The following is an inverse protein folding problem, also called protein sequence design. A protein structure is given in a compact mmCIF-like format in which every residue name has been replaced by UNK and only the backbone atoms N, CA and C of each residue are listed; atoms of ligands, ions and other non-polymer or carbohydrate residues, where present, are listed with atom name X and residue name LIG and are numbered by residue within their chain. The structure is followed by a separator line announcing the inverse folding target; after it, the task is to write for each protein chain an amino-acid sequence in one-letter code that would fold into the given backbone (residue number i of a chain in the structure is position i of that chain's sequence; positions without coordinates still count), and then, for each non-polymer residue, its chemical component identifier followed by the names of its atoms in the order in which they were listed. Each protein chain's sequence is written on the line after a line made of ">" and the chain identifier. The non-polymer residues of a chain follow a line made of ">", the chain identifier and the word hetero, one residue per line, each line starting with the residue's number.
data_IF_158379904204
#
_entry.id   IF_158379904204
#
_cell.length_a   1.000
_cell.length_b   1.000
_cell.length_c   1.000
_cell.angle_alpha   90.00
_cell.angle_beta   90.00
_cell.angle_gamma   90.00
#
_symmetry.space_group_name_H-M   'P 1'
#
loop_
_entity.id
_entity.type
_entity.pdbx_description
1 polymer ?
#
# COMPACT_ATOMS: atom_id res chain seq x y z
N UNK A 1 -32.85 -23.47 5.24
CA UNK A 1 -33.16 -22.74 3.59
C UNK A 1 -32.27 -21.92 3.79
N UNK A 2 -32.41 -21.48 2.38
CA UNK A 2 -31.63 -20.47 1.31
C UNK A 2 -32.22 -19.32 1.45
N UNK A 3 -31.19 -18.50 1.64
CA UNK A 3 -31.63 -17.07 2.22
C UNK A 3 -32.42 -16.61 0.68
N UNK A 4 -32.86 -15.43 0.74
CA UNK A 4 -33.94 -14.87 -0.08
C UNK A 4 -32.77 -13.98 -0.54
N UNK A 5 -33.00 -13.88 -2.19
CA UNK A 5 -32.01 -13.26 -2.82
C UNK A 5 -32.10 -11.44 -2.44
N UNK A 6 -32.59 -10.90 -1.96
CA UNK A 6 -32.58 -9.76 -0.96
C UNK A 6 -31.71 -10.34 0.19
N UNK A 7 -31.85 -10.99 1.18
CA UNK A 7 -31.02 -11.41 2.19
C UNK A 7 -29.15 -11.62 1.79
N UNK A 8 -29.24 -12.40 0.28
CA UNK A 8 -28.08 -12.55 0.07
C UNK A 8 -27.30 -11.76 0.15
N UNK A 9 -27.92 -10.39 -1.01
CA UNK A 9 -27.34 -9.22 -1.12
C UNK A 9 -26.82 -7.88 0.15
N UNK A 10 -28.02 -8.28 0.78
CA UNK A 10 -27.77 -7.53 2.21
C UNK A 10 -26.74 -8.07 2.83
N UNK A 11 -26.16 -10.04 2.85
CA UNK A 11 -24.99 -9.93 3.88
C UNK A 11 -24.26 -9.78 3.02
N UNK A 12 -23.86 -9.78 1.65
CA UNK A 12 -23.15 -9.68 0.86
C UNK A 12 -22.43 -8.35 1.00
N UNK A 13 -23.15 -7.26 0.95
CA UNK A 13 -22.66 -5.89 1.48
C UNK A 13 -22.16 -6.08 2.96
N UNK A 14 -22.19 -6.01 3.38
CA UNK A 14 -21.57 -6.04 5.08
C UNK A 14 -19.82 -6.91 5.07
N UNK A 15 -19.54 -7.35 3.67
CA UNK A 15 -17.97 -7.74 3.79
C UNK A 15 -17.29 -6.22 3.58
N UNK A 16 -17.68 -5.27 3.23
CA UNK A 16 -17.28 -3.86 3.11
C UNK A 16 -16.95 -3.25 4.75
N UNK A 17 -15.57 -2.60 4.11
CA UNK A 17 -15.53 -1.99 5.44
C UNK A 17 -16.23 -0.89 5.70
N UNK A 18 -16.44 -0.71 7.56
CA UNK A 18 -17.51 0.31 7.96
C UNK A 18 -19.15 -0.03 7.50
N UNK A 19 -19.14 -1.29 6.81
CA UNK A 19 -21.06 -1.43 6.42
C UNK A 19 -21.51 -2.12 7.57
N UNK A 20 -22.32 -1.68 8.17
CA UNK A 20 -23.14 -2.29 9.08
C UNK A 20 -23.97 -3.04 8.50
N UNK A 21 -25.44 -3.65 9.34
CA UNK A 21 -26.54 -4.26 9.05
C UNK A 21 -27.41 -2.93 8.01
N UNK A 22 -27.97 -1.97 8.76
CA UNK A 22 -28.53 -0.84 8.56
C UNK A 22 -28.29 -0.34 7.65
N UNK A 23 -27.15 -0.49 7.17
CA UNK A 23 -26.07 0.75 5.81
C UNK A 23 -26.26 -0.59 4.99
N UNK A 24 -26.11 -1.58 4.59
CA UNK A 24 -26.15 -2.81 3.98
C UNK A 24 -27.54 -2.86 3.41
N UNK A 25 -28.62 -2.95 4.26
CA UNK A 25 -30.24 -3.22 3.64
C UNK A 25 -30.42 -1.79 3.03
N UNK A 26 -29.72 -0.46 3.39
CA UNK A 26 -30.22 0.96 2.80
C UNK A 26 -29.79 0.62 1.29
N UNK A 27 -28.45 0.06 1.31
CA UNK A 27 -27.73 -0.11 0.00
C UNK A 27 -28.78 -1.08 -1.09
N UNK A 28 -28.81 -2.14 -0.23
CA UNK A 28 -29.42 -3.16 -1.36
C UNK A 28 -31.17 -2.42 -1.60
N UNK A 29 -31.67 -2.02 -0.95
CA UNK A 29 -32.84 -1.07 -1.08
C UNK A 29 -32.82 -0.48 -2.47
N UNK A 30 -31.87 0.92 -2.31
CA UNK A 30 -31.60 1.58 -2.97
C UNK A 30 -31.03 1.20 -4.24
N UNK A 31 -30.24 -0.01 -4.36
CA UNK A 31 -30.05 -0.61 -6.00
C UNK A 31 -30.72 -1.51 -6.82
N UNK A 32 -31.55 -2.15 -5.62
CA UNK A 32 -32.86 -2.44 -5.95
C UNK A 32 -33.92 -1.84 -6.65
N UNK A 33 -34.50 -0.54 -6.10
CA UNK A 33 -35.34 0.21 -6.14
C UNK A 33 -35.26 1.42 -7.13
N UNK A 34 -33.95 1.91 -6.78
CA UNK A 34 -33.48 3.31 -7.80
C UNK A 34 -32.89 3.13 -8.42
N UNK A 35 -31.57 2.23 -8.66
CA UNK A 35 -30.63 2.10 -9.40
C UNK A 35 -30.36 1.24 -9.81
N UNK A 36 -31.06 -0.08 -10.84
CA UNK A 36 -30.74 -1.06 -10.99
C UNK A 36 -29.47 -0.90 -12.11
N UNK A 37 -29.53 -0.23 -13.11
CA UNK A 37 -28.38 -0.05 -13.78
C UNK A 37 -26.79 -0.04 -13.01
N UNK A 38 -27.10 0.84 -12.18
CA UNK A 38 -25.49 1.01 -11.09
C UNK A 38 -25.92 0.00 -10.13
N UNK A 39 -26.77 -1.09 -9.93
CA UNK A 39 -26.25 -2.39 -9.74
C UNK A 39 -25.65 -3.75 -10.61
N UNK A 40 -26.32 -3.49 -11.80
CA UNK A 40 -25.76 -4.49 -12.80
C UNK A 40 -23.95 -3.96 -13.66
N UNK A 41 -24.04 -2.45 -13.24
CA UNK A 41 -22.42 -1.57 -13.93
C UNK A 41 -21.14 -2.41 -12.43
N UNK A 42 -22.06 -2.32 -11.06
CA UNK A 42 -20.80 -2.89 -10.20
C UNK A 42 -20.71 -4.11 -9.96
N UNK A 43 -22.20 -5.05 -10.15
CA UNK A 43 -21.47 -6.77 -10.37
C UNK A 43 -20.92 -6.89 -11.32
N UNK A 44 -20.71 -6.67 -13.06
CA UNK A 44 -20.48 -6.48 -14.19
C UNK A 44 -18.68 -6.04 -13.68
N UNK A 45 -18.64 -5.05 -13.13
CA UNK A 45 -17.27 -4.15 -12.68
C UNK A 45 -16.47 -4.96 -11.75
N UNK A 46 -17.20 -5.81 -10.64
CA UNK A 46 -16.43 -6.46 -9.45
C UNK A 46 -16.25 -7.99 -10.61
N UNK A 47 -17.17 -8.73 -11.22
CA UNK A 47 -16.59 -9.87 -12.10
C UNK A 47 -15.77 -9.60 -12.93
N UNK A 48 -15.36 -8.63 -13.87
CA UNK A 48 -14.25 -8.35 -13.90
C UNK A 48 -13.04 -8.24 -13.78
N UNK A 49 -12.75 -7.04 -12.22
CA UNK A 49 -11.64 -6.86 -11.48
C UNK A 49 -11.64 -8.50 -10.94
N UNK A 50 -12.10 -9.15 -10.46
CA UNK A 50 -11.89 -10.58 -9.78
C UNK A 50 -11.71 -11.60 -10.88
N UNK A 51 -11.69 -11.21 -12.06
CA UNK A 51 -10.81 -11.79 -13.22
C UNK A 51 -9.71 -11.88 -14.47
N UNK A 52 -10.01 -10.47 -14.17
CA UNK A 52 -8.81 -9.87 -14.96
C UNK A 52 -7.66 -9.30 -14.12
N UNK A 53 -8.02 -8.90 -12.89
CA UNK A 53 -6.66 -8.04 -11.82
C UNK A 53 -6.01 -8.99 -11.31
N UNK A 54 -4.81 -8.88 -11.17
CA UNK A 54 -3.88 -9.73 -10.56
C UNK A 54 -2.58 -8.85 -9.98
N UNK A 55 -1.77 -8.85 -9.50
CA UNK A 55 -0.51 -8.20 -8.57
C UNK A 55 0.93 -8.66 -9.70
N UNK A 56 1.47 -7.45 -10.19
CA UNK A 56 2.20 -7.34 -10.53
C UNK A 56 3.70 -8.10 -10.25
N UNK A 57 3.89 -8.96 -10.95
CA UNK A 57 5.36 -9.49 -11.14
C UNK A 57 6.48 -9.02 -10.49
N UNK A 58 6.38 -7.76 -10.64
CA UNK A 58 7.61 -7.13 -9.74
C UNK A 58 7.45 -6.06 -8.74
N UNK A 59 6.43 -5.79 -8.68
CA UNK A 59 6.21 -4.62 -7.67
C UNK A 59 4.79 -5.25 -6.47
N UNK A 60 4.72 -6.36 -7.06
CA UNK A 60 2.74 -6.18 -6.43
C UNK A 60 1.87 -5.32 -6.78
N UNK A 61 2.13 -4.29 -7.39
CA UNK A 61 0.72 -3.98 -7.79
C UNK A 61 0.13 -4.06 -8.46
N UNK A 62 -1.60 -3.97 -8.11
CA UNK A 62 -2.47 -4.58 -8.98
C UNK A 62 -2.37 -4.12 -10.36
N UNK A 63 -2.62 -4.71 -11.35
CA UNK A 63 -2.81 -4.58 -12.69
C UNK A 63 -3.49 -5.64 -13.50
N UNK A 64 -3.99 -5.40 -14.90
CA UNK A 64 -4.69 -6.32 -15.67
C UNK A 64 -2.80 -6.80 -16.64
N UNK A 65 -1.93 -6.66 -16.41
CA UNK A 65 -0.91 -7.23 -17.11
C UNK A 65 0.30 -8.12 -16.33
N UNK A 66 0.56 -8.74 -16.59
CA UNK A 66 2.54 -9.56 -15.50
C UNK A 66 2.90 -8.25 -15.36
N UNK A 67 3.47 -6.96 -16.12
CA UNK A 67 3.74 -6.13 -15.52
C UNK A 67 2.90 -4.82 -15.43
N UNK A 68 2.96 -3.87 -14.58
CA UNK A 68 2.07 -2.93 -14.27
C UNK A 68 2.94 -1.41 -14.95
N UNK A 69 2.21 -0.63 -15.48
CA UNK A 69 3.25 0.63 -15.97
C UNK A 69 4.39 0.70 -15.37
N UNK A 70 4.24 1.03 -14.84
CA UNK A 70 5.68 1.94 -14.35
C UNK A 70 6.83 0.47 -14.06
N UNK A 71 6.79 -0.55 -14.10
CA UNK A 71 7.36 -1.68 -14.12
C UNK A 71 7.88 -1.83 -15.39
N UNK A 72 6.88 -1.79 -16.63
CA UNK A 72 6.88 -1.53 -17.88
C UNK A 72 8.08 -0.30 -18.81
N UNK A 73 7.90 0.66 -17.74
CA UNK A 73 8.35 1.93 -18.20
C UNK A 73 9.63 2.16 -18.48
N UNK A 74 10.29 2.09 -19.81
CA UNK A 74 12.45 2.59 -19.34
C UNK A 74 12.49 3.66 -19.12
N UNK A 75 11.19 4.88 -18.63
CA UNK A 75 11.98 5.68 -18.28
C UNK A 75 11.91 5.83 -16.56
N UNK A 76 12.16 4.57 -16.15
CA UNK A 76 12.19 4.81 -14.62
C UNK A 76 13.94 4.34 -14.70
N UNK A 77 14.60 4.52 -12.81
CA UNK A 77 15.42 4.07 -12.67
C UNK A 77 15.39 2.82 -11.85
N UNK A 78 16.19 1.72 -12.57
CA UNK A 78 15.37 -0.14 -12.12
C UNK A 78 16.46 0.13 -10.83
N UNK A 79 17.62 1.29 -10.57
CA UNK A 79 18.53 1.22 -9.64
C UNK A 79 18.33 1.06 -8.09
N UNK A 80 16.70 1.74 -7.95
CA UNK A 80 16.00 2.47 -7.07
C UNK A 80 14.87 1.91 -6.87
N UNK A 81 15.06 1.36 -5.32
CA UNK A 81 13.21 0.82 -4.70
C UNK A 81 12.77 1.65 -4.21
N UNK A 82 11.56 1.81 -4.16
CA UNK A 82 11.04 2.61 -2.94
C UNK A 82 10.05 1.16 -2.02
N UNK A 83 9.95 0.59 -1.53
CA UNK A 83 8.74 -0.04 -0.45
C UNK A 83 7.93 1.10 0.01
N UNK A 84 6.59 0.70 0.29
CA UNK A 84 6.14 1.21 0.48
C UNK A 84 4.65 -0.13 1.10
N UNK A 85 3.83 0.40 2.02
CA UNK A 85 2.69 -0.55 2.45
C UNK A 85 1.77 -0.82 1.68
N UNK A 86 0.99 0.41 0.75
CA UNK A 86 0.00 0.08 0.09
C UNK A 86 -0.01 1.04 -0.87
N UNK A 87 -0.84 0.85 -1.90
CA UNK A 87 -0.75 1.34 -3.12
C UNK A 87 -1.72 2.75 -3.38
N UNK A 88 -2.16 2.89 -2.12
CA UNK A 88 -1.95 3.98 -1.64
C UNK A 88 -1.24 5.44 -1.26
N UNK A 89 -0.56 4.71 -0.83
CA UNK A 89 1.36 5.05 -0.33
C UNK A 89 1.73 5.31 -2.05
N UNK A 90 1.98 4.44 -2.70
CA UNK A 90 2.81 4.76 -3.75
C UNK A 90 2.26 5.66 -4.63
N UNK A 91 0.83 5.82 -4.80
CA UNK A 91 0.21 6.84 -5.43
C UNK A 91 0.67 8.37 -4.89
N UNK A 92 0.51 7.97 -3.63
CA UNK A 92 0.94 9.33 -3.33
C UNK A 92 2.62 10.07 -3.20
N UNK A 93 3.57 9.38 -3.56
CA UNK A 93 4.41 9.35 -3.76
C UNK A 93 4.60 9.79 -5.29
N UNK A 94 3.80 9.11 -5.86
CA UNK A 94 3.88 9.62 -7.30
C UNK A 94 3.32 10.79 -7.70
N UNK A 95 2.59 11.04 -6.94
CA UNK A 95 1.44 12.75 -7.25
C UNK A 95 2.92 14.16 -6.53
N UNK A 96 4.28 13.51 -6.04
CA UNK A 96 5.13 14.40 -5.28
C UNK A 96 5.83 14.54 -6.95
N UNK A 97 5.82 13.93 -8.16
CA UNK A 97 6.77 13.87 -9.06
C UNK A 97 8.35 14.05 -8.80
N UNK A 98 8.72 13.80 -7.51
CA UNK A 98 9.82 14.08 -7.14
C UNK A 98 10.80 12.52 -7.49
N UNK A 99 10.35 11.90 -7.37
CA UNK A 99 10.61 10.41 -7.64
C UNK A 99 10.77 9.53 -9.08
N UNK A 100 11.69 9.02 -9.55
CA UNK A 100 11.87 8.37 -10.88
C UNK A 100 12.09 6.52 -10.65
N UNK A 101 12.28 6.12 -9.49
CA UNK A 101 12.77 5.41 -9.28
C UNK A 101 11.13 3.86 -9.53
N UNK A 102 11.93 2.66 -9.24
CA UNK A 102 10.65 1.70 -8.75
C UNK A 102 9.76 1.42 -7.60
N UNK A 103 8.96 0.87 -7.72
CA UNK A 103 8.19 0.91 -5.98
C UNK A 103 8.28 -0.98 -5.76
N UNK A 104 8.09 -1.44 -4.85
CA UNK A 104 7.35 -2.51 -4.20
C UNK A 104 6.25 -2.44 -2.85
N UNK A 105 5.52 -3.20 -3.46
CA UNK A 105 4.01 -2.68 -2.41
C UNK A 105 4.12 -4.08 -1.22
N UNK A 106 4.22 -3.69 -0.10
CA UNK A 106 3.66 -4.63 0.40
C UNK A 106 2.46 -5.39 0.84
N UNK A 107 1.91 -4.67 1.03
CA UNK A 107 0.30 -4.94 0.79
C UNK A 107 -0.10 -5.28 1.95
N UNK A 108 0.49 -4.14 2.88
CA UNK A 108 0.24 -4.21 4.96
C UNK A 108 1.80 -4.16 5.52
N UNK A 109 2.03 -4.35 6.34
CA UNK A 109 3.23 -4.20 7.52
C UNK A 109 3.18 -5.38 8.42
N UNK A 110 4.04 -5.24 9.22
CA UNK A 110 4.49 -6.64 10.34
C UNK A 110 3.56 -6.30 11.44
N UNK A 111 1.96 -6.93 11.38
CA UNK A 111 1.52 -6.66 13.17
C UNK A 111 1.51 -8.15 14.00
N UNK A 112 1.98 -8.08 14.56
CA UNK A 112 1.76 -8.92 15.51
C UNK A 112 0.59 -9.72 16.31
N UNK A 113 0.02 -8.22 16.21
CA UNK A 113 -1.30 -8.18 17.11
C UNK A 113 -2.92 -8.78 15.94
N UNK A 114 -2.40 -8.35 14.19
CA UNK A 114 -3.31 -9.02 13.86
C UNK A 114 -2.69 -10.62 13.10
N UNK A 115 -1.85 -10.83 13.91
CA UNK A 115 -0.65 -12.47 13.09
C UNK A 115 0.18 -12.22 12.00
N UNK A 116 0.36 -10.80 11.47
CA UNK A 116 0.94 -10.49 10.22
C UNK A 116 2.33 -10.55 10.48
N UNK A 117 2.86 -11.62 10.08
CA UNK A 117 4.57 -11.88 10.34
C UNK A 117 5.25 -11.55 8.49
N UNK A 118 6.58 -11.59 8.50
CA UNK A 118 7.36 -11.34 7.19
C UNK A 118 7.08 -12.00 6.20
N UNK A 119 6.38 -13.64 6.73
CA UNK A 119 5.87 -14.84 5.79
C UNK A 119 4.78 -13.85 5.03
N UNK A 120 3.75 -13.62 5.71
CA UNK A 120 2.55 -13.49 5.56
C UNK A 120 2.62 -12.10 4.29
N UNK A 121 3.61 -11.13 4.82
CA UNK A 121 4.14 -10.38 3.89
C UNK A 121 4.70 -10.38 2.46
N UNK A 122 4.82 -11.80 2.36
CA UNK A 122 6.08 -12.26 1.21
C UNK A 122 7.49 -11.38 0.85
N UNK A 123 7.76 -11.13 2.07
CA UNK A 123 9.30 -10.53 2.15
C UNK A 123 10.40 -11.71 1.30
N UNK A 124 10.33 -12.72 1.42
CA UNK A 124 11.08 -13.63 0.35
C UNK A 124 10.96 -13.15 -1.03
N UNK A 125 9.69 -12.75 -1.84
CA UNK A 125 9.38 -11.82 -2.81
C UNK A 125 10.33 -10.39 -3.10
N UNK A 126 10.41 -9.84 -2.22
CA UNK A 126 11.01 -8.52 -2.08
C UNK A 126 12.53 -9.06 -2.04
N UNK A 127 12.92 -9.55 -1.06
CA UNK A 127 14.86 -10.04 -1.60
C UNK A 127 14.68 -10.52 -2.60
N UNK A 128 13.93 -11.22 -3.25
CA UNK A 128 14.41 -12.33 -4.66
C UNK A 128 14.61 -10.86 -5.45
N UNK A 129 13.35 -9.90 -5.16
CA UNK A 129 13.60 -8.77 -6.78
C UNK A 129 14.66 -7.67 -5.64
N UNK A 130 15.35 -7.43 -4.73
CA UNK A 130 16.41 -7.11 -4.42
C UNK A 130 17.43 -7.38 -5.14
N UNK A 131 17.57 -8.64 -4.95
CA UNK A 131 19.03 -9.47 -5.51
C UNK A 131 19.59 -10.00 -6.55
N UNK A 132 18.17 -9.37 -7.78
CA UNK A 132 18.34 -9.66 -9.50
C UNK A 132 19.30 -8.83 -9.61
N UNK A 133 20.48 -8.29 -8.70
CA UNK A 133 21.65 -7.25 -9.28
C UNK A 133 21.69 -6.11 -10.07
N UNK A 134 20.20 -5.26 -10.10
CA UNK A 134 20.15 -4.28 -10.48
C UNK A 134 19.84 -3.00 -9.68
N UNK A 135 19.27 -3.35 -8.34
CA UNK A 135 18.38 -2.24 -7.47
C UNK A 135 20.08 -2.27 -6.45
N UNK A 136 20.26 -0.84 -6.47
CA UNK A 136 21.53 -0.52 -5.55
C UNK A 136 21.00 0.31 -4.11
N UNK A 137 20.11 0.49 -4.46
CA UNK A 137 19.34 1.33 -3.10
C UNK A 137 17.93 1.04 -2.99
N UNK A 138 17.19 0.74 -1.71
CA UNK A 138 15.89 0.42 -1.28
C UNK A 138 15.87 1.45 -0.37
N UNK A 139 14.53 2.28 -0.76
CA UNK A 139 14.56 3.79 0.26
C UNK A 139 13.07 3.29 1.05
N UNK A 140 13.31 2.88 2.24
CA UNK A 140 11.86 2.16 3.42
C UNK A 140 10.56 3.67 3.36
N UNK A 141 9.83 3.64 2.67
CA UNK A 141 8.65 4.54 2.27
C UNK A 141 7.89 3.71 3.45
N UNK A 142 7.75 2.91 4.51
CA UNK A 142 6.73 2.61 5.17
C UNK A 142 6.26 3.64 6.18
N UNK A 143 5.05 3.61 6.77
CA UNK A 143 4.32 4.54 7.87
C UNK A 143 5.61 4.94 9.20
N UNK A 144 5.17 5.85 9.57
CA UNK A 144 6.12 6.11 11.03
C UNK A 144 5.09 5.66 12.28
N UNK A 145 4.58 4.59 12.21
CA UNK A 145 3.64 3.50 12.96
C UNK A 145 4.96 3.04 13.54
N UNK A 146 4.12 1.91 14.90
CA UNK A 146 4.98 0.98 15.62
C UNK A 146 5.25 -0.31 14.94
N UNK A 147 4.06 -0.59 13.89
CA UNK A 147 3.88 -1.37 13.12
C UNK A 147 5.24 -1.36 11.60
N UNK A 148 5.11 0.09 11.12
CA UNK A 148 5.56 0.18 9.91
C UNK A 148 7.29 0.79 10.56
N UNK A 149 7.93 0.82 11.54
CA UNK A 149 8.75 1.05 12.28
C UNK A 149 9.49 -0.26 12.37
N UNK A 150 8.61 -1.31 13.08
CA UNK A 150 8.98 -2.88 12.98
C UNK A 150 9.27 -3.47 11.53
N UNK A 151 8.06 -3.04 10.95
CA UNK A 151 8.63 -3.59 9.31
C UNK A 151 9.62 -3.12 8.89
N UNK A 152 9.84 -1.79 8.67
CA UNK A 152 11.26 -1.41 8.10
C UNK A 152 12.63 -1.48 8.69
N UNK A 153 12.71 -1.90 10.32
CA UNK A 153 13.87 -2.45 11.15
C UNK A 153 13.63 -4.03 10.06
N UNK A 154 12.58 -4.29 10.55
CA UNK A 154 13.29 -6.29 9.64
C UNK A 154 13.66 -6.16 8.37
N UNK A 155 12.96 -5.70 7.49
CA UNK A 155 13.71 -4.70 6.24
C UNK A 155 15.20 -4.68 6.00
N UNK A 156 15.77 -3.48 6.73
CA UNK A 156 16.82 -3.03 7.23
C UNK A 156 17.63 -4.27 7.50
N UNK A 157 17.27 -4.75 8.39
CA UNK A 157 18.49 -6.08 9.07
C UNK A 157 18.11 -7.34 8.22
N UNK A 158 17.56 -7.48 7.37
CA UNK A 158 17.35 -8.26 6.29
C UNK A 158 18.22 -8.39 4.86
N UNK A 159 18.33 -6.64 4.71
CA UNK A 159 19.37 -6.43 3.84
C UNK A 159 20.87 -6.00 4.09
N UNK A 160 21.28 -6.04 5.35
CA UNK A 160 22.53 -5.42 5.74
C UNK A 160 23.37 -5.98 5.64
N UNK A 161 23.30 -7.49 5.37
CA UNK A 161 24.71 -8.30 4.60
C UNK A 161 24.99 -8.04 2.91
N UNK A 162 23.75 -8.00 2.54
CA UNK A 162 23.56 -8.16 0.75
C UNK A 162 23.87 -6.80 0.32
N UNK A 163 24.56 -6.04 0.89
CA UNK A 163 25.63 -4.95 -0.13
C UNK A 163 24.59 -4.02 -0.82
N UNK A 164 22.99 -3.51 -0.68
CA UNK A 164 22.33 -2.79 -1.39
C UNK A 164 22.12 -1.78 0.09
N UNK A 165 22.20 -0.66 -0.89
CA UNK A 165 22.07 0.59 0.35
C UNK A 165 20.82 0.90 0.65
N UNK A 166 20.71 0.68 1.94
CA UNK A 166 19.08 0.79 2.73
C UNK A 166 18.76 2.36 3.28
N UNK A 167 18.43 3.46 2.45
CA UNK A 167 17.89 4.63 3.59
C UNK A 167 16.19 4.04 3.87
N UNK A 168 15.70 5.56 4.46
CA UNK A 168 14.34 5.64 5.00
C UNK A 168 13.74 7.20 4.46
N UNK A 169 13.09 7.28 4.06
CA UNK A 169 12.24 9.13 3.85
C UNK A 169 12.52 9.87 4.98
N UNK A 170 12.76 10.85 5.09
CA UNK A 170 13.07 11.97 5.78
C UNK A 170 12.00 12.20 6.79
N UNK A 171 12.25 11.96 8.18
CA UNK A 171 11.27 12.47 8.91
C UNK A 171 11.27 14.20 9.15
N UNK A 172 10.39 15.14 9.54
CA UNK A 172 10.45 16.60 9.53
C UNK A 172 9.13 17.43 9.93
N UNK A 173 9.34 18.82 10.31
CA UNK A 173 8.18 19.59 10.21
C UNK A 173 7.75 19.80 8.89
N UNK A 174 6.53 19.71 8.96
CA UNK A 174 5.82 20.24 7.35
C UNK A 174 6.23 21.56 6.87
N UNK A 175 6.21 21.82 5.19
CA UNK A 175 6.92 22.84 5.30
C UNK A 175 5.69 23.76 4.92
N UNK A 176 5.96 25.43 5.28
CA UNK A 176 4.76 26.37 5.49
C UNK A 176 4.12 26.11 6.69
N UNK A 177 4.19 25.00 7.74
CA UNK A 177 3.12 25.16 9.17
C UNK A 177 4.40 25.99 9.84
N UNK A 178 3.54 26.36 11.14
CA UNK A 178 3.82 27.04 11.97
C UNK A 178 4.38 26.32 13.19
N UNK A 179 5.19 26.73 14.10
CA UNK A 179 5.68 25.35 14.99
C UNK A 179 4.60 24.85 16.07
N UNK A 180 3.98 26.02 16.20
CA UNK A 180 3.15 25.58 17.67
C UNK A 180 1.80 25.12 17.24
N UNK A 181 1.45 24.35 15.49
CA UNK A 181 0.68 23.36 15.69
C UNK A 181 1.51 21.80 15.42
N UNK A 182 2.66 22.00 15.41
CA UNK A 182 3.50 20.53 15.38
C UNK A 182 3.66 20.02 16.51
N UNK A 183 3.03 18.50 16.94
CA UNK A 183 3.07 17.99 18.07
C UNK A 183 4.52 17.81 18.72
N UNK A 184 4.78 18.03 19.70
CA UNK A 184 5.90 17.25 20.74
C UNK A 184 6.92 16.44 20.07
N UNK A 185 6.36 15.55 19.60
CA UNK A 185 7.23 14.29 19.45
C UNK A 185 7.81 14.57 17.87
N UNK A 186 7.06 14.70 17.01
CA UNK A 186 7.33 15.23 15.65
C UNK A 186 9.05 16.52 16.00
N UNK A 187 8.46 17.45 16.52
CA UNK A 187 9.54 18.75 16.93
C UNK A 187 10.96 17.63 17.59
N UNK A 188 10.57 16.79 18.58
CA UNK A 188 11.76 16.57 19.30
C UNK A 188 12.32 15.60 18.25
N UNK A 189 11.62 14.84 17.20
CA UNK A 189 12.43 14.15 16.41
C UNK A 189 13.64 14.93 15.42
N UNK A 190 12.25 16.05 14.58
CA UNK A 190 12.79 16.81 13.82
C UNK A 190 14.44 17.72 14.64
N UNK A 191 14.36 17.82 15.82
CA UNK A 191 15.60 18.65 16.57
C UNK A 191 16.71 17.63 16.66
N UNK A 192 16.63 16.00 16.48
CA UNK A 192 17.46 14.95 17.30
C UNK A 192 18.04 14.86 15.58
N UNK A 193 17.11 14.95 14.41
CA UNK A 193 17.89 14.65 12.82
C UNK A 193 18.13 15.77 12.29
N UNK A 194 17.96 16.86 13.11
CA UNK A 194 18.50 18.54 12.16
C UNK A 194 19.85 18.10 11.66
N UNK A 195 20.27 19.05 10.57
CA UNK A 195 21.21 19.09 9.51
C UNK A 195 21.92 20.43 9.80
N UNK A 196 23.04 20.19 9.32
CA UNK A 196 23.40 21.16 9.19
C UNK A 196 23.14 22.55 7.96
N UNK A 197 23.25 23.64 8.22
CA UNK A 197 23.08 24.40 6.62
C UNK A 197 24.16 24.90 6.47
#
# INVERSE_FOLDING_TARGET
>A
MNPSGLEALIEALRCLPGVGPKSAQRMAYHLLQQNRGGAQRLADALHHALTSIRHCRRCNAFTEEDLCERCASPRRDASLLCVVETPVDMNMMEQTHAYQGLYYILMGRISPLDGVGAQELGLERLLSRILDGVVSEVILATNYTNEGEATAHYITAMLKSKGVGVTRIARGVPVGGELEYVDSGTLAQALRERKAC
#
